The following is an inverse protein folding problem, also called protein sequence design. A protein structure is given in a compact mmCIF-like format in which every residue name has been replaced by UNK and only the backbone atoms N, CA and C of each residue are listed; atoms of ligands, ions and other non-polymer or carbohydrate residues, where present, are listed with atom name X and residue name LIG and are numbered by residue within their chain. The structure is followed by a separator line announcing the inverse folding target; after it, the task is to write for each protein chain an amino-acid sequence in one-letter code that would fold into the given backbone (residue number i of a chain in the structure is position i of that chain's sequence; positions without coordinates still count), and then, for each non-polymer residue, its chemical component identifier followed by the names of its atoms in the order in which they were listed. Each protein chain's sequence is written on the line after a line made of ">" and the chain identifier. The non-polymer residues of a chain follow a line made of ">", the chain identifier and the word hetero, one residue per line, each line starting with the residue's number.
data_IF_878499747430
#
_entry.id   IF_878499747430
#
_cell.length_a   1.000
_cell.length_b   1.000
_cell.length_c   1.000
_cell.angle_alpha   90.00
_cell.angle_beta   90.00
_cell.angle_gamma   90.00
#
_symmetry.space_group_name_H-M   'P 1'
#
loop_
_entity.id
_entity.type
_entity.pdbx_description
1 polymer ?
#
# COMPACT_ATOMS: atom_id res chain seq x y z
N UNK A 1 -30.41 12.09 -42.88
CA UNK A 1 -29.18 11.58 -42.20
C UNK A 1 -29.06 11.65 -40.78
N UNK A 2 -29.38 10.49 -40.10
CA UNK A 2 -29.69 10.17 -38.65
C UNK A 2 -28.58 10.31 -37.92
N UNK A 3 -27.84 11.39 -37.42
CA UNK A 3 -26.54 11.42 -36.36
C UNK A 3 -27.10 10.62 -35.14
N UNK A 4 -26.82 9.18 -35.20
CA UNK A 4 -26.75 8.42 -33.96
C UNK A 4 -26.00 8.96 -33.15
N UNK A 5 -27.09 9.40 -31.66
CA UNK A 5 -26.03 10.29 -30.52
C UNK A 5 -26.10 8.62 -29.98
N UNK A 6 -24.65 8.29 -30.01
CA UNK A 6 -23.66 7.16 -29.08
C UNK A 6 -23.60 7.54 -27.67
N UNK A 7 -24.26 7.19 -27.08
CA UNK A 7 -24.72 7.09 -25.67
C UNK A 7 -23.04 6.52 -24.82
N UNK A 8 -22.29 7.48 -25.00
CA UNK A 8 -20.54 6.73 -24.40
C UNK A 8 -20.61 6.38 -22.71
N UNK A 9 -21.05 5.54 -22.42
CA UNK A 9 -20.73 5.57 -20.97
C UNK A 9 -19.18 4.93 -20.96
N UNK A 10 -18.38 6.17 -20.37
CA UNK A 10 -17.36 5.48 -19.95
C UNK A 10 -16.00 5.22 -20.86
N UNK A 11 -15.32 6.20 -21.52
CA UNK A 11 -14.28 5.00 -22.49
C UNK A 11 -13.55 5.01 -21.29
N UNK A 12 -13.10 4.03 -20.75
CA UNK A 12 -11.52 3.51 -20.16
C UNK A 12 -10.72 4.39 -20.53
N UNK A 13 -9.99 4.89 -19.41
CA UNK A 13 -8.91 5.84 -19.54
C UNK A 13 -7.58 5.20 -20.23
N UNK A 14 -6.21 5.20 -20.92
CA UNK A 14 -5.35 4.30 -21.35
C UNK A 14 -4.62 3.79 -20.90
N UNK A 15 -4.25 2.21 -21.11
CA UNK A 15 -3.05 2.09 -20.11
C UNK A 15 -2.40 2.26 -19.82
N UNK A 16 -1.25 3.14 -20.81
CA UNK A 16 -0.07 3.72 -20.64
C UNK A 16 -0.53 5.13 -19.27
N UNK A 17 -1.36 5.74 -19.19
CA UNK A 17 -1.77 6.27 -18.09
C UNK A 17 -1.96 5.62 -16.75
N UNK A 18 -2.65 4.54 -17.12
CA UNK A 18 -2.47 3.60 -15.60
C UNK A 18 -1.07 3.17 -15.29
N UNK A 19 0.05 3.07 -15.66
CA UNK A 19 1.35 2.82 -15.70
C UNK A 19 1.32 3.97 -14.97
N UNK A 20 1.63 4.90 -14.99
CA UNK A 20 2.35 6.65 -14.47
C UNK A 20 1.34 6.48 -13.01
N UNK A 21 0.29 5.87 -13.24
CA UNK A 21 -0.47 6.24 -11.21
C UNK A 21 -0.45 4.59 -10.61
N UNK A 22 -0.28 3.68 -11.30
CA UNK A 22 0.37 2.78 -10.40
C UNK A 22 1.65 2.62 -9.61
N UNK A 23 2.37 3.59 -10.83
CA UNK A 23 3.41 3.66 -10.61
C UNK A 23 4.15 4.70 -9.38
N UNK A 24 3.14 5.59 -9.14
CA UNK A 24 2.96 6.63 -8.32
C UNK A 24 2.78 5.94 -6.69
N UNK A 25 1.59 4.92 -6.80
CA UNK A 25 1.00 4.18 -5.81
C UNK A 25 2.08 3.85 -5.17
N UNK A 26 3.13 2.33 -5.97
CA UNK A 26 4.35 1.51 -5.79
C UNK A 26 5.56 2.67 -4.76
N UNK A 27 5.95 4.48 -5.20
CA UNK A 27 6.54 4.69 -4.43
C UNK A 27 5.92 5.15 -3.10
N UNK A 28 4.45 6.04 -3.34
CA UNK A 28 3.65 5.44 -1.83
C UNK A 28 4.03 4.60 -1.01
N UNK A 29 3.76 3.56 -1.01
CA UNK A 29 3.71 2.15 -0.54
C UNK A 29 4.66 1.68 -0.14
N UNK A 30 6.47 1.74 -1.27
CA UNK A 30 7.65 1.77 -0.59
C UNK A 30 7.64 2.66 0.86
N UNK A 31 6.97 4.11 0.41
CA UNK A 31 7.55 4.90 1.56
C UNK A 31 6.70 4.61 2.65
N UNK A 32 5.84 4.41 2.64
CA UNK A 32 4.79 3.87 3.71
C UNK A 32 5.55 2.95 4.68
N UNK A 33 5.79 1.99 3.78
CA UNK A 33 6.68 0.58 4.32
C UNK A 33 8.01 0.87 5.03
N UNK A 34 8.43 1.69 4.80
CA UNK A 34 9.89 2.15 5.38
C UNK A 34 9.67 3.75 6.57
N UNK A 35 8.76 4.10 6.71
CA UNK A 35 7.77 4.74 7.54
C UNK A 35 7.11 3.88 8.96
N UNK A 36 6.21 3.39 8.64
CA UNK A 36 5.70 2.31 9.40
C UNK A 36 7.24 1.16 10.14
N UNK A 37 7.95 0.66 9.38
CA UNK A 37 9.21 0.75 10.55
C UNK A 37 10.14 1.17 11.44
N UNK A 38 9.86 2.78 10.77
CA UNK A 38 11.17 3.73 11.84
C UNK A 38 9.96 4.38 13.22
N UNK A 39 8.61 3.69 13.43
CA UNK A 39 7.92 4.10 14.55
C UNK A 39 7.28 5.38 14.67
N UNK A 40 7.18 5.95 13.17
CA UNK A 40 7.24 7.69 13.06
C UNK A 40 5.22 7.89 12.79
N UNK A 41 5.04 8.13 14.13
CA UNK A 41 3.44 8.65 14.03
C UNK A 41 2.87 9.74 12.91
N UNK A 42 2.97 9.21 11.99
CA UNK A 42 2.94 9.54 11.04
C UNK A 42 1.99 8.70 9.66
N UNK A 43 0.73 8.98 10.49
CA UNK A 43 -0.18 7.87 10.19
C UNK A 43 -0.50 7.78 8.49
N UNK A 44 0.43 7.57 7.39
CA UNK A 44 -0.22 7.84 6.47
C UNK A 44 -1.18 6.70 5.64
N UNK A 45 -2.17 7.38 5.26
CA UNK A 45 -3.75 6.67 5.42
C UNK A 45 -3.49 5.80 4.47
N UNK A 46 -3.57 4.54 4.83
CA UNK A 46 -3.75 3.08 3.70
C UNK A 46 -5.12 2.73 3.61
N UNK A 47 -6.15 3.36 3.96
CA UNK A 47 -7.39 3.32 3.04
C UNK A 47 -7.30 4.49 2.33
N UNK A 48 -7.06 5.82 2.23
CA UNK A 48 -6.59 6.22 0.99
C UNK A 48 -6.24 5.81 -0.45
N UNK A 49 -5.12 5.17 0.04
CA UNK A 49 -4.40 4.22 -0.95
C UNK A 49 -4.77 3.20 -1.81
N UNK A 50 -6.09 2.43 -1.04
CA UNK A 50 -6.88 1.34 -1.02
C UNK A 50 -8.16 2.25 -2.06
N UNK A 51 -8.62 3.02 -1.79
CA UNK A 51 -9.61 3.72 -2.74
C UNK A 51 -8.77 4.12 -4.12
N UNK A 52 -7.73 4.78 -4.08
CA UNK A 52 -6.95 5.56 -5.17
C UNK A 52 -6.35 3.56 -6.18
N UNK A 53 -5.80 2.95 -5.58
CA UNK A 53 -6.22 1.57 -6.26
C UNK A 53 -7.29 1.32 -6.97
N UNK A 54 -8.50 0.75 -6.27
CA UNK A 54 -9.82 1.00 -6.23
C UNK A 54 -10.03 2.22 -8.50
N UNK A 55 -9.46 3.00 -7.75
CA UNK A 55 -9.86 4.04 -8.71
C UNK A 55 -9.28 3.71 -10.11
N UNK A 56 -8.02 3.36 -9.93
CA UNK A 56 -7.18 2.69 -11.10
C UNK A 56 -7.74 1.75 -11.64
N UNK A 57 -8.48 0.62 -11.41
CA UNK A 57 -9.11 -0.57 -12.13
C UNK A 57 -10.13 -0.46 -12.31
N UNK A 58 -10.93 0.50 -11.97
CA UNK A 58 -12.20 0.92 -12.55
C UNK A 58 -12.18 1.99 -13.49
N UNK A 59 -10.89 3.28 -13.79
CA UNK A 59 -10.49 4.21 -15.04
C UNK A 59 -9.76 4.23 -15.63
N UNK A 60 -9.37 2.76 -15.93
CA UNK A 60 -8.45 2.46 -17.00
C UNK A 60 -8.05 1.44 -17.59
N UNK A 61 -8.30 0.92 -18.70
CA UNK A 61 -7.91 -0.12 -19.60
C UNK A 61 -6.59 -1.49 -19.02
N UNK A 62 -6.87 -1.75 -17.84
CA UNK A 62 -5.35 -2.40 -17.51
C UNK A 62 -5.54 -3.67 -18.60
N UNK A 63 -3.79 -3.75 -18.45
CA UNK A 63 -3.41 -4.95 -19.19
C UNK A 63 -2.86 -5.91 -18.03
N UNK A 64 -2.48 -6.92 -18.61
CA UNK A 64 -2.39 -8.70 -17.39
C UNK A 64 -1.36 -8.25 -16.78
N UNK A 65 -0.18 -7.28 -17.20
CA UNK A 65 0.76 -7.08 -15.93
C UNK A 65 0.62 -5.79 -15.44
N UNK A 66 -0.07 -4.91 -15.60
CA UNK A 66 -0.49 -4.12 -14.72
C UNK A 66 -1.47 -4.32 -13.47
N UNK A 67 -2.49 -5.95 -14.13
CA UNK A 67 -3.13 -6.08 -12.84
C UNK A 67 -2.54 -7.16 -12.30
N UNK A 68 -2.01 -7.62 -12.46
CA UNK A 68 -0.58 -7.83 -11.34
C UNK A 68 0.44 -7.17 -10.33
N UNK A 69 0.34 -6.05 -11.19
CA UNK A 69 0.92 -4.93 -10.24
C UNK A 69 0.03 -4.49 -9.55
N UNK A 70 -1.45 -3.98 -9.72
CA UNK A 70 -2.49 -3.60 -8.67
C UNK A 70 -2.58 -4.88 -7.62
N UNK A 71 -2.86 -5.98 -8.20
CA UNK A 71 -2.70 -7.75 -6.75
C UNK A 71 -1.41 -7.31 -5.71
N UNK A 72 -0.42 -6.76 -6.80
CA UNK A 72 0.99 -7.00 -5.60
C UNK A 72 0.55 -5.89 -4.58
N UNK A 73 0.24 -4.63 -5.02
CA UNK A 73 -0.09 -3.34 -4.52
C UNK A 73 -0.83 -3.53 -3.06
N UNK A 74 -2.06 -4.68 -3.54
CA UNK A 74 -3.35 -4.73 -2.88
C UNK A 74 -2.50 -5.45 -1.42
N UNK A 75 -2.02 -6.81 -1.88
CA UNK A 75 -1.05 -7.19 -1.12
C UNK A 75 0.13 -6.92 0.12
N UNK A 76 0.22 -5.56 -0.58
CA UNK A 76 1.49 -4.77 0.29
C UNK A 76 0.40 -4.17 1.05
N UNK A 77 -0.54 -3.03 0.46
CA UNK A 77 -1.55 -2.55 1.60
C UNK A 77 -1.51 -3.24 2.57
N UNK A 78 -2.06 -4.57 2.61
CA UNK A 78 -2.94 -5.55 3.53
C UNK A 78 -1.75 -5.85 4.54
N UNK A 79 -0.40 -5.72 4.31
CA UNK A 79 1.13 -6.17 5.05
C UNK A 79 1.15 -4.62 5.56
N UNK A 80 0.80 -3.63 5.27
CA UNK A 80 1.18 -2.36 5.97
C UNK A 80 -0.48 -2.52 7.34
N UNK A 81 -1.10 -2.56 6.93
CA UNK A 81 -2.42 -2.42 7.51
C UNK A 81 -3.13 -3.30 8.59
N UNK A 82 -2.05 -4.74 8.77
CA UNK A 82 -2.04 -5.81 9.34
C UNK A 82 -0.92 -5.44 10.53
N UNK A 83 -0.19 -4.16 10.05
CA UNK A 83 1.11 -3.98 11.21
C UNK A 83 1.91 -5.14 11.51
N UNK A 84 2.78 -5.32 12.08
CA UNK A 84 3.73 -6.30 12.79
C UNK A 84 2.89 -6.35 13.67
N UNK A 85 1.99 -7.35 13.82
CA UNK A 85 1.45 -8.04 15.07
C UNK A 85 2.51 -8.40 16.48
N UNK A 86 2.88 -7.71 16.36
CA UNK A 86 4.05 -7.89 17.95
C UNK A 86 3.56 -8.27 18.68
N UNK A 87 3.39 -9.97 18.77
CA UNK A 87 3.23 -10.86 20.44
C UNK A 87 4.28 -10.46 20.90
N UNK A 88 4.87 -9.55 21.05
CA UNK A 88 6.41 -9.69 22.31
C UNK A 88 6.17 -8.38 23.27
N UNK A 89 5.22 -8.36 23.69
CA UNK A 89 4.70 -7.64 25.08
C UNK A 89 5.31 -8.63 26.01
N UNK A 90 6.16 -9.34 25.91
CA UNK A 90 7.07 -9.82 26.97
C UNK A 90 8.50 -10.56 26.42
N UNK A 91 9.64 -9.55 26.72
CA UNK A 91 10.97 -10.67 27.73
C UNK A 91 11.30 -9.23 28.02
N UNK A 92 11.21 -8.87 29.43
CA UNK A 92 11.87 -8.28 30.38
C UNK A 92 13.50 -8.75 30.19
N UNK A 93 13.96 -8.39 29.80
CA UNK A 93 15.64 -8.46 29.92
C UNK A 93 15.88 -7.84 31.14
N UNK A 94 15.55 -8.48 32.34
CA UNK A 94 15.45 -8.52 34.00
C UNK A 94 17.46 -9.03 33.50
N UNK A 95 18.33 -7.80 33.27
CA UNK A 95 19.79 -8.11 33.68
C UNK A 95 19.93 -8.11 34.89
N UNK A 96 19.48 -9.04 35.98
CA UNK A 96 19.62 -8.99 37.17
C UNK A 96 21.43 -9.05 37.44
N UNK A 97 22.03 -8.28 37.13
CA UNK A 97 23.64 -7.86 37.12
C UNK A 97 23.72 -7.65 39.01
N UNK A 98 23.66 -8.97 39.48
CA UNK A 98 23.80 -9.55 41.02
C UNK A 98 25.70 -9.05 41.07
N UNK A 99 25.71 -7.88 41.86
CA UNK A 99 26.88 -6.97 42.71
C UNK A 99 27.57 -8.47 43.18
N UNK A 100 27.46 -9.53 43.05
CA UNK A 100 28.43 -10.43 43.38
C UNK A 100 30.02 -10.72 42.99
N UNK A 101 30.52 -9.82 43.82
CA UNK A 101 32.00 -10.58 44.18
C UNK A 101 32.85 -9.45 44.64
N UNK A 102 33.02 -9.43 46.29
CA UNK A 102 34.64 -8.75 46.41
C UNK A 102 34.75 -7.53 46.69
N UNK A 103 34.75 -7.19 48.14
CA UNK A 103 36.05 -6.58 48.63
C UNK A 103 36.01 -7.07 50.20
#
# INVERSE_FOLDING_TARGET
>A
MNKKKSETKGSLLPSALADVELQHIERAVAQLRTMHNQSSSGTLNVEYWRERLAAVVKGYALVPAQKQRVEALRIALNAVDNGPRDGSGSRRRTTNRLWAKAA
#
